data_IF_472835802864
#
_entry.id   IF_472835802864
#
_cell.length_a   1.000
_cell.length_b   1.000
_cell.length_c   1.000
_cell.angle_alpha   90.00
_cell.angle_beta   90.00
_cell.angle_gamma   90.00
#
_symmetry.space_group_name_H-M   'P 1'
#
loop_
_entity.id
_entity.type
_entity.pdbx_description
1 polymer ?
#
# COMPACT_ATOMS: atom_id res chain seq x y z
N UNK A 1 13.12 -28.60 -61.29
CA UNK A 1 14.75 -27.78 -60.06
C UNK A 1 13.80 -27.55 -59.14
N UNK A 2 13.66 -28.43 -57.25
CA UNK A 2 13.43 -28.01 -56.47
C UNK A 2 14.12 -26.61 -56.07
N UNK A 3 14.04 -25.65 -55.44
CA UNK A 3 14.57 -24.70 -54.66
C UNK A 3 13.75 -24.87 -53.79
N UNK A 4 14.40 -25.41 -52.64
CA UNK A 4 14.11 -25.28 -51.29
C UNK A 4 14.20 -24.09 -50.43
N UNK A 5 12.99 -23.16 -50.25
CA UNK A 5 12.86 -21.71 -49.17
C UNK A 5 12.53 -22.76 -48.34
N UNK A 6 13.69 -22.85 -47.35
CA UNK A 6 14.28 -23.16 -45.95
C UNK A 6 13.37 -21.56 -44.69
N UNK A 7 12.09 -21.95 -44.74
CA UNK A 7 11.36 -21.36 -43.46
C UNK A 7 12.03 -21.27 -42.42
N UNK A 8 13.18 -20.04 -42.27
CA UNK A 8 13.69 -19.89 -41.03
C UNK A 8 12.55 -19.40 -40.00
N UNK A 9 12.08 -19.78 -39.24
CA UNK A 9 10.78 -19.57 -38.31
C UNK A 9 11.97 -18.44 -37.13
N UNK A 10 11.22 -16.96 -37.29
CA UNK A 10 11.79 -16.37 -36.54
C UNK A 10 11.08 -17.35 -35.04
N UNK A 11 11.44 -17.30 -34.35
CA UNK A 11 11.40 -17.33 -32.97
C UNK A 11 11.74 -16.60 -32.63
N UNK A 12 10.34 -15.44 -32.58
CA UNK A 12 10.30 -14.50 -31.31
C UNK A 12 10.37 -14.95 -29.82
N UNK A 13 11.59 -15.25 -29.14
CA UNK A 13 11.74 -14.98 -27.65
C UNK A 13 11.09 -14.53 -27.16
N UNK A 14 9.76 -14.40 -26.92
CA UNK A 14 9.23 -13.55 -26.37
C UNK A 14 9.99 -13.60 -24.59
N UNK A 15 11.20 -12.50 -24.45
CA UNK A 15 11.91 -12.30 -22.90
C UNK A 15 10.54 -11.43 -22.69
N UNK A 16 9.41 -12.46 -21.57
CA UNK A 16 8.89 -12.10 -20.67
C UNK A 16 9.77 -11.54 -19.53
N UNK A 17 9.98 -10.10 -19.59
CA UNK A 17 10.48 -9.91 -18.31
C UNK A 17 9.53 -9.96 -17.19
N UNK A 18 9.64 -10.78 -16.26
CA UNK A 18 9.03 -10.54 -15.05
C UNK A 18 9.69 -9.82 -14.38
N UNK A 19 8.21 -8.92 -14.43
CA UNK A 19 8.63 -7.35 -13.94
C UNK A 19 7.84 -7.71 -12.31
N UNK A 20 8.67 -7.88 -11.51
CA UNK A 20 8.17 -8.35 -9.95
C UNK A 20 7.84 -7.08 -9.40
N UNK A 21 6.77 -6.83 -10.02
CA UNK A 21 6.06 -5.90 -9.43
C UNK A 21 5.92 -6.16 -7.70
N UNK A 22 6.01 -5.45 -7.08
CA UNK A 22 5.50 -5.18 -5.49
C UNK A 22 3.86 -5.65 -5.48
N UNK A 23 3.85 -6.75 -4.50
CA UNK A 23 2.23 -7.20 -3.97
C UNK A 23 1.43 -6.00 -3.81
N UNK A 24 0.04 -5.77 -4.72
CA UNK A 24 -0.33 -4.71 -4.03
C UNK A 24 -0.99 -5.26 -3.66
N UNK A 25 -1.68 -4.52 -2.02
CA UNK A 25 -2.81 -5.05 -1.28
C UNK A 25 -4.25 -4.48 -2.25
N UNK A 26 -5.33 -5.44 -1.51
CA UNK A 26 -6.64 -5.01 -1.63
C UNK A 26 -7.60 -4.79 -0.53
N UNK A 27 -9.04 -4.19 -0.68
CA UNK A 27 -9.74 -4.83 0.09
C UNK A 27 -10.07 -6.28 0.55
N UNK A 28 -9.90 -7.28 -0.18
CA UNK A 28 -9.84 -8.25 0.20
C UNK A 28 -9.01 -9.05 0.78
N UNK A 29 -7.70 -8.23 0.37
CA UNK A 29 -6.30 -9.42 0.81
C UNK A 29 -5.04 -8.14 0.67
N UNK A 30 -5.18 -7.96 2.18
CA UNK A 30 -4.12 -7.75 2.48
C UNK A 30 -2.23 -7.99 2.18
N UNK A 31 -1.62 -7.54 1.65
CA UNK A 31 -0.09 -8.64 1.27
C UNK A 31 1.11 -7.82 2.87
N UNK A 32 0.42 -9.06 3.78
CA UNK A 32 1.05 -8.36 4.72
C UNK A 32 2.70 -9.28 4.97
N UNK A 33 3.22 -9.24 5.75
CA UNK A 33 4.93 -10.22 6.11
C UNK A 33 3.52 -11.79 6.82
N UNK A 34 4.73 -12.72 6.37
CA UNK A 34 4.42 -14.00 6.69
C UNK A 34 4.45 -14.10 8.53
N UNK A 35 3.11 -14.56 9.15
CA UNK A 35 2.89 -14.60 10.04
C UNK A 35 2.11 -13.49 10.98
N UNK A 36 1.41 -11.98 10.38
CA UNK A 36 0.79 -11.08 10.88
C UNK A 36 0.00 -11.40 11.65
N UNK A 37 -0.88 -12.93 11.97
CA UNK A 37 -1.81 -12.39 13.17
C UNK A 37 -1.62 -12.72 14.39
N UNK A 38 0.15 -13.51 14.14
CA UNK A 38 0.75 -13.18 15.21
C UNK A 38 1.07 -11.95 16.15
N UNK A 39 1.04 -11.35 14.97
CA UNK A 39 1.87 -9.67 15.41
C UNK A 39 0.52 -9.17 15.70
N UNK A 40 -1.01 -9.02 15.03
CA UNK A 40 -1.65 -8.74 15.78
C UNK A 40 -2.40 -8.76 16.79
N UNK A 41 -1.66 -10.14 16.96
CA UNK A 41 -2.25 -11.08 18.13
C UNK A 41 -4.18 -11.59 17.76
N UNK A 42 -4.17 -11.99 16.53
CA UNK A 42 -5.74 -12.32 16.07
C UNK A 42 -5.61 -12.11 14.90
N UNK A 43 -7.01 -12.48 14.11
CA UNK A 43 -7.15 -12.51 13.07
C UNK A 43 -6.86 -10.96 12.26
N UNK A 44 -6.23 -11.16 11.17
CA UNK A 44 -6.54 -9.85 10.27
C UNK A 44 -7.98 -9.27 9.43
N UNK A 45 -8.52 -8.52 10.19
CA UNK A 45 -9.53 -7.69 9.49
C UNK A 45 -9.45 -6.79 8.39
N UNK A 46 -10.16 -7.57 6.95
CA UNK A 46 -9.82 -7.01 5.89
C UNK A 46 -11.32 -6.17 6.05
N UNK A 47 -11.14 -4.93 4.78
CA UNK A 47 -12.44 -4.27 4.03
C UNK A 47 -11.19 -2.80 4.11
N UNK A 48 -10.47 -2.03 4.67
CA UNK A 48 -10.09 -1.12 4.48
C UNK A 48 -9.83 -0.70 2.54
N UNK A 49 -10.05 0.26 2.17
CA UNK A 49 -10.14 0.83 0.67
C UNK A 49 -9.77 2.19 0.72
N UNK A 50 -8.85 2.19 -0.32
CA UNK A 50 -7.99 3.94 -0.63
C UNK A 50 -9.28 4.52 -1.70
N UNK A 51 -10.36 3.94 -2.08
CA UNK A 51 -11.23 4.69 -2.35
C UNK A 51 -12.08 6.16 -1.63
N UNK A 52 -11.50 7.20 -2.42
CA UNK A 52 -12.29 8.59 -1.83
C UNK A 52 -11.28 8.98 -0.76
N UNK A 53 -9.90 8.01 -0.86
CA UNK A 53 -8.61 8.96 -0.07
C UNK A 53 -7.72 9.37 -1.12
N UNK A 54 -7.07 10.44 -0.30
CA UNK A 54 -5.91 11.30 -0.81
C UNK A 54 -4.59 10.32 -0.46
N UNK A 55 -3.77 10.52 -1.65
CA UNK A 55 -2.39 10.30 -1.31
C UNK A 55 -2.18 10.66 0.52
N UNK A 56 -2.03 9.14 1.22
CA UNK A 56 -1.06 9.32 2.02
C UNK A 56 -1.10 7.83 3.07
N UNK A 57 -1.22 8.32 4.29
CA UNK A 57 -0.62 7.01 5.16
C UNK A 57 -2.60 6.68 6.23
N UNK A 58 -2.76 5.54 6.04
CA UNK A 58 -3.99 5.38 6.81
C UNK A 58 -4.21 4.62 8.16
N UNK A 59 -4.58 4.94 9.10
CA UNK A 59 -4.60 3.83 10.23
C UNK A 59 -5.51 2.95 9.73
N UNK A 60 -5.15 1.51 10.40
CA UNK A 60 -6.64 0.39 10.54
C UNK A 60 -6.97 0.73 11.81
N UNK A 61 -8.00 0.92 12.03
CA UNK A 61 -9.41 1.28 13.09
C UNK A 61 -10.01 -0.39 13.57
N UNK A 62 -10.18 -0.74 12.44
CA UNK A 62 -10.61 -2.46 12.09
C UNK A 62 -9.39 -3.23 12.80
N UNK A 63 -8.25 -3.22 13.05
CA UNK A 63 -7.27 -3.66 13.55
C UNK A 63 -6.23 -3.22 14.60
N UNK A 64 -6.91 -2.09 15.23
CA UNK A 64 -6.64 -1.42 16.44
C UNK A 64 -5.37 -0.82 15.86
N UNK A 65 -5.43 -0.19 14.96
CA UNK A 65 -4.20 0.72 14.43
C UNK A 65 -2.99 -0.52 14.68
N UNK A 66 -2.75 -1.57 14.65
CA UNK A 66 -1.51 -2.45 14.38
C UNK A 66 -1.36 -2.94 12.78
N UNK A 67 -2.12 -2.34 12.01
CA UNK A 67 -2.51 -2.45 10.53
C UNK A 67 -2.65 -1.08 9.60
N UNK A 68 -1.31 -0.30 8.94
CA UNK A 68 -2.18 1.19 8.30
C UNK A 68 -1.70 0.82 6.99
N UNK A 69 -2.06 1.53 6.03
CA UNK A 69 -2.12 1.55 4.73
C UNK A 69 -1.64 2.88 3.72
N UNK A 70 -0.79 2.35 3.17
CA UNK A 70 -0.37 3.51 2.03
C UNK A 70 -1.26 3.74 0.60
N UNK A 71 -1.94 4.39 0.62
CA UNK A 71 -2.52 4.71 -0.79
C UNK A 71 -2.19 5.80 -1.64
N UNK A 72 -1.53 5.39 -2.49
CA UNK A 72 -0.73 5.96 -3.41
C UNK A 72 -2.01 6.38 -5.02
N UNK A 73 -1.76 7.59 -5.12
CA UNK A 73 -2.44 7.80 -7.24
C UNK A 73 -1.56 7.41 -7.74
N UNK A 74 -1.50 6.36 -8.61
CA UNK A 74 -0.70 6.25 -9.64
C UNK A 74 -1.05 6.37 -11.10
N UNK A 75 -0.99 7.21 -11.96
CA UNK A 75 -1.16 7.47 -13.71
C UNK A 75 -0.78 5.88 -14.33
N UNK A 76 -1.96 5.81 -14.97
CA UNK A 76 -1.22 4.28 -15.73
C UNK A 76 -1.59 4.65 -17.19
N UNK A 77 -0.66 3.57 -18.06
CA UNK A 77 -0.82 4.07 -19.38
C UNK A 77 -1.09 5.16 -20.35
N UNK A 78 -2.55 4.78 -19.58
CA UNK A 78 -3.74 5.43 -20.38
C UNK A 78 -4.06 6.91 -19.30
N UNK A 79 -3.14 7.42 -18.77
CA UNK A 79 -3.20 8.56 -18.29
C UNK A 79 -4.69 8.78 -17.05
N UNK A 80 -5.34 7.38 -16.87
CA UNK A 80 -6.18 7.19 -15.76
C UNK A 80 -5.59 7.31 -14.55
N UNK A 81 -6.21 8.18 -13.66
CA UNK A 81 -5.25 8.16 -11.95
C UNK A 81 -6.08 6.50 -11.14
N UNK A 82 -5.28 5.71 -11.02
CA UNK A 82 -5.71 4.78 -10.00
C UNK A 82 -4.90 4.78 -8.85
N UNK A 83 -5.80 4.58 -7.63
CA UNK A 83 -4.65 4.46 -6.47
C UNK A 83 -4.34 2.93 -6.28
N UNK A 84 -3.45 3.13 -5.53
CA UNK A 84 -2.72 1.72 -5.48
C UNK A 84 -2.42 1.80 -3.61
N UNK A 85 -2.88 0.52 -3.50
CA UNK A 85 -3.01 0.14 -1.93
C UNK A 85 -1.50 -1.05 -1.18
N UNK A 86 -1.04 -0.45 -0.34
CA UNK A 86 0.05 -1.64 0.15
C UNK A 86 -0.86 -1.23 1.65
N UNK A 87 -0.47 -2.54 2.28
CA UNK A 87 -0.96 -2.19 3.82
C UNK A 87 0.67 -3.22 4.31
N UNK A 88 0.95 -2.99 5.91
CA UNK A 88 1.75 -3.11 6.85
C UNK A 88 1.23 -3.11 7.59
N UNK A 89 2.29 -3.80 8.84
CA UNK A 89 1.82 -4.57 9.94
C UNK A 89 2.82 -3.51 10.86
N UNK A 90 2.55 -2.76 12.25
CA UNK A 90 3.35 -2.28 13.31
C UNK A 90 4.30 -3.22 13.84
N UNK A 91 5.07 -3.25 14.36
CA UNK A 91 6.28 -4.02 15.39
C UNK A 91 5.21 -4.44 16.46
N UNK A 92 5.51 -5.86 17.42
CA UNK A 92 5.04 -6.18 18.30
C UNK A 92 4.82 -5.59 19.27
N UNK A 93 3.14 -4.81 19.82
CA UNK A 93 3.55 -4.02 21.11
C UNK A 93 3.32 -2.27 20.39
N UNK A 94 3.54 -2.36 19.10
CA UNK A 94 3.26 -0.97 18.70
C UNK A 94 2.56 -0.75 17.50
N UNK A 95 1.63 0.45 17.86
CA UNK A 95 0.56 0.80 16.92
C UNK A 95 0.95 2.27 16.10
N UNK A 96 0.13 2.34 14.85
CA UNK A 96 0.10 3.46 14.04
C UNK A 96 -0.21 5.00 14.24
N UNK A 97 0.56 5.19 15.09
CA UNK A 97 0.22 6.95 14.94
C UNK A 97 -0.11 7.82 13.72
N UNK A 98 -1.37 8.06 13.58
CA UNK A 98 -1.75 8.85 12.12
C UNK A 98 -1.13 10.40 12.62
N UNK A 99 -1.31 10.89 13.55
CA UNK A 99 -0.87 11.91 13.56
C UNK A 99 0.74 12.31 13.81
N UNK A 100 1.69 11.05 13.44
CA UNK A 100 2.93 10.91 13.76
C UNK A 100 3.39 10.44 12.37
N UNK A 101 2.42 9.97 11.58
CA UNK A 101 2.20 8.68 10.38
C UNK A 101 4.09 7.96 10.64
N UNK A 102 4.07 7.38 11.75
CA UNK A 102 5.21 6.59 12.37
C UNK A 102 4.34 5.21 13.29
N UNK A 103 4.92 4.04 13.39
CA UNK A 103 4.60 3.40 14.33
C UNK A 103 5.09 2.99 15.47
N UNK A 104 4.73 3.71 17.03
CA UNK A 104 4.97 4.37 17.89
C UNK A 104 4.60 3.05 19.28
N UNK A 105 5.09 3.40 20.44
CA UNK A 105 4.67 2.96 21.84
C UNK A 105 2.90 3.46 21.71
N UNK A 106 1.69 2.38 22.37
CA UNK A 106 0.27 3.29 22.55
C UNK A 106 0.56 4.33 23.58
N UNK A 107 1.66 4.16 24.39
CA UNK A 107 2.07 5.54 25.13
C UNK A 107 1.90 7.07 24.46
N UNK A 108 2.21 6.59 23.99
CA UNK A 108 2.96 7.42 23.09
C UNK A 108 1.85 7.84 21.74
N UNK A 109 1.25 7.44 21.42
CA UNK A 109 0.43 7.56 20.33
C UNK A 109 -1.27 8.00 21.16
N UNK A 110 -1.96 8.72 20.02
CA UNK A 110 -3.52 8.97 20.04
C UNK A 110 -3.98 8.00 20.50
N UNK A 111 -5.28 7.98 20.35
CA UNK A 111 -6.27 6.89 20.66
C UNK A 111 -6.76 6.25 18.93
N UNK A 112 -6.49 5.04 19.26
CA UNK A 112 -6.70 4.27 17.96
C UNK A 112 -7.98 5.03 16.80
N UNK A 113 -9.12 4.83 17.81
CA UNK A 113 -10.15 5.54 17.40
C UNK A 113 -10.66 6.80 16.77
N UNK A 114 -9.21 7.56 17.13
CA UNK A 114 -9.77 9.24 16.90
C UNK A 114 -8.27 9.47 15.78
N UNK A 115 -7.78 8.07 15.09
CA UNK A 115 -6.91 8.24 14.02
C UNK A 115 -7.34 9.23 13.04
N UNK A 116 -8.95 8.46 12.53
CA UNK A 116 -9.52 9.36 11.29
C UNK A 116 -9.71 10.95 10.97
N UNK A 117 -9.52 11.66 12.21
CA UNK A 117 -9.49 13.16 13.02
C UNK A 117 -8.61 13.38 12.57
N UNK A 118 -7.30 12.93 12.25
CA UNK A 118 -5.78 13.32 11.80
C UNK A 118 -5.34 12.95 10.28
N UNK A 119 -6.66 12.47 9.57
CA UNK A 119 -6.35 12.56 8.49
C UNK A 119 -5.92 13.41 7.32
N UNK A 120 -6.19 14.51 7.96
CA UNK A 120 -6.09 15.97 7.21
C UNK A 120 -4.16 15.75 6.80
N UNK A 121 -3.59 15.16 7.84
CA UNK A 121 -1.77 14.83 8.34
C UNK A 121 -1.61 14.62 6.79
N UNK A 122 -1.96 14.18 5.70
CA UNK A 122 -1.96 13.69 4.48
C UNK A 122 -1.91 14.49 2.90
N UNK A 123 -2.57 16.06 3.69
CA UNK A 123 -2.50 16.84 2.26
C UNK A 123 -1.29 17.76 2.45
N UNK A 124 -0.41 16.77 2.92
CA UNK A 124 0.93 17.51 2.76
C UNK A 124 1.68 16.02 1.66
N UNK A 125 1.39 15.38 1.58
CA UNK A 125 1.71 14.25 0.49
C UNK A 125 1.93 14.84 -0.54
N UNK A 126 2.85 14.51 -1.64
CA UNK A 126 2.93 15.37 -3.07
C UNK A 126 2.77 16.47 -3.12
N UNK A 127 3.35 17.26 -2.32
CA UNK A 127 3.52 19.14 -2.17
C UNK A 127 4.92 19.35 -1.75
N UNK A 128 5.12 20.47 -3.15
CA UNK A 128 6.06 21.08 -3.24
C UNK A 128 6.33 22.34 -2.29
N UNK A 129 5.09 23.03 -1.96
CA UNK A 129 4.97 23.98 -1.78
C UNK A 129 4.80 24.60 -0.03
N UNK A 130 4.41 23.68 0.66
CA UNK A 130 4.73 23.46 2.37
C UNK A 130 5.78 22.20 2.63
N UNK A 131 5.93 22.76 3.71
CA UNK A 131 6.87 22.15 4.24
C UNK A 131 6.33 21.55 5.03
N UNK A 132 6.78 19.83 5.70
CA UNK A 132 5.59 19.02 6.87
C UNK A 132 5.90 19.63 8.31
N UNK A 133 4.81 20.29 8.71
CA UNK A 133 4.73 20.60 10.18
C UNK A 133 5.24 21.73 10.48
N UNK A 134 5.16 22.69 9.47
CA UNK A 134 5.33 24.44 9.54
C UNK A 134 4.25 25.44 9.53
#
# INVERSE_FOLDING_TARGET
>A
MMSKVNCALLVFAAVTVAVTSAEESTPNDFKLVSNATVVNGGPIVTGFSCDGLAYGYYADVSNSCRVFHICYPQEDAEQFVVTRMWSFICGLGSVFNQEALVCDHPENSIPCEESPNFYNINDYFGRLDVNFRE
#
